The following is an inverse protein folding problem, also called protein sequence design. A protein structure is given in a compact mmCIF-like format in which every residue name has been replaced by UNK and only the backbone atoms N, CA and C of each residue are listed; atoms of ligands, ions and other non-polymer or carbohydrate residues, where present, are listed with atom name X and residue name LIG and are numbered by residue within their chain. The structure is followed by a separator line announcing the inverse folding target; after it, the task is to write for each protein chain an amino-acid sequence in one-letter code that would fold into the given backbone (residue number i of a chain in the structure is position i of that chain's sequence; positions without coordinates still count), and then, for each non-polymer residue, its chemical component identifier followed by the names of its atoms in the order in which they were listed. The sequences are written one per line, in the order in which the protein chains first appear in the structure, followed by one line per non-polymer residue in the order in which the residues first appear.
data_IF_328684933520
#
_entry.id   IF_328684933520
#
_cell.length_a   1.000
_cell.length_b   1.000
_cell.length_c   1.000
_cell.angle_alpha   90.00
_cell.angle_beta   90.00
_cell.angle_gamma   90.00
#
_symmetry.space_group_name_H-M   'P 1'
#
loop_
_entity.id
_entity.type
_entity.pdbx_description
1 polymer ?
#
# COMPACT_ATOMS: atom_id res chain seq x y z
N UNK A 1 13.17 -21.58 -5.35
CA UNK A 1 11.96 -20.87 -5.30
C UNK A 1 12.84 -19.24 -5.45
N UNK A 2 11.78 -18.56 -6.66
CA UNK A 2 11.62 -17.06 -6.94
C UNK A 2 11.46 -16.12 -6.34
N UNK A 3 11.38 -15.63 -5.26
CA UNK A 3 10.69 -13.88 -4.78
C UNK A 3 10.68 -12.94 -5.72
N UNK A 4 9.23 -13.38 -6.16
CA UNK A 4 8.83 -12.03 -6.75
C UNK A 4 8.47 -10.82 -6.40
N UNK A 5 9.11 -9.64 -6.38
CA UNK A 5 8.96 -8.52 -5.94
C UNK A 5 7.85 -8.30 -5.53
N UNK A 6 7.71 -8.04 -4.48
CA UNK A 6 5.70 -7.56 -4.01
C UNK A 6 5.70 -5.90 -3.71
N UNK A 7 4.19 -5.66 -4.62
CA UNK A 7 4.34 -3.81 -3.26
C UNK A 7 3.27 -4.77 -2.81
N UNK A 8 3.57 -3.74 -1.40
CA UNK A 8 2.14 -3.56 -0.12
C UNK A 8 1.05 -2.01 -0.81
N UNK A 9 0.18 -2.51 -1.16
CA UNK A 9 -0.44 -1.08 -0.97
C UNK A 9 -1.46 -1.15 0.08
N UNK A 10 -1.77 0.20 0.77
CA UNK A 10 -2.65 -0.19 2.19
C UNK A 10 -4.01 0.95 1.68
N UNK A 11 -5.53 0.28 1.60
CA UNK A 11 -6.65 1.11 1.28
C UNK A 11 -6.63 1.95 0.40
N UNK A 12 -6.75 2.96 0.28
CA UNK A 12 -7.51 4.37 -0.66
C UNK A 12 -6.18 5.20 -0.64
N UNK A 13 -4.28 4.78 -0.56
CA UNK A 13 -3.21 4.86 -0.66
C UNK A 13 -3.27 5.58 -2.11
N UNK A 14 -2.66 6.77 -2.66
CA UNK A 14 -3.32 7.78 -3.92
C UNK A 14 -1.66 7.12 -4.19
N UNK A 15 -0.71 7.09 -3.72
CA UNK A 15 0.36 6.95 -4.46
C UNK A 15 1.22 6.34 -5.12
N UNK A 16 0.63 4.86 -5.25
CA UNK A 16 0.72 3.24 -6.21
C UNK A 16 -0.24 3.57 -7.60
N UNK A 17 -1.00 4.78 -7.64
CA UNK A 17 -2.08 4.84 -8.66
C UNK A 17 -0.83 6.46 -9.59
N UNK A 18 -0.13 7.03 -9.52
CA UNK A 18 0.34 8.04 -9.51
C UNK A 18 2.05 8.00 -10.51
N UNK A 19 2.49 8.26 -11.28
CA UNK A 19 1.47 9.41 -11.88
C UNK A 19 0.34 8.28 -12.85
N UNK A 20 -1.09 8.82 -13.33
CA UNK A 20 -1.58 8.60 -14.15
C UNK A 20 -0.88 7.90 -15.35
N UNK A 21 -1.08 6.90 -15.77
CA UNK A 21 -0.84 6.12 -17.29
C UNK A 21 -1.34 7.17 -18.38
N UNK A 22 -0.73 7.97 -19.32
CA UNK A 22 -0.41 8.61 -20.02
C UNK A 22 -0.48 8.34 -21.37
N UNK A 23 -1.51 8.60 -22.21
CA UNK A 23 -1.26 8.28 -24.29
C UNK A 23 0.63 8.30 -24.55
N UNK A 24 1.20 8.88 -23.64
CA UNK A 24 2.79 9.60 -24.11
C UNK A 24 3.54 8.37 -22.83
N UNK A 25 2.99 7.90 -21.99
CA UNK A 25 3.62 6.91 -20.67
C UNK A 25 3.24 5.72 -20.22
N UNK A 26 3.87 4.72 -21.02
CA UNK A 26 3.37 3.48 -20.42
C UNK A 26 4.01 2.96 -19.33
N UNK A 27 3.51 3.71 -18.29
CA UNK A 27 3.86 3.06 -16.87
C UNK A 27 3.14 1.93 -16.25
N UNK A 28 3.89 0.81 -16.10
CA UNK A 28 3.22 -0.52 -15.76
C UNK A 28 4.00 -0.93 -13.84
N UNK A 29 3.00 -1.37 -13.52
CA UNK A 29 3.93 -2.23 -12.06
C UNK A 29 4.02 -3.59 -11.99
N UNK A 30 5.35 -3.63 -11.80
CA UNK A 30 5.46 -5.65 -11.33
C UNK A 30 3.90 -6.66 -10.98
N UNK A 31 4.39 -7.40 -11.23
CA UNK A 31 3.17 -8.19 -11.04
C UNK A 31 2.47 -8.44 -9.81
N UNK A 32 3.20 -8.64 -8.71
CA UNK A 32 2.56 -8.98 -7.25
C UNK A 32 1.98 -7.79 -6.35
N UNK A 33 1.03 -7.83 -6.21
CA UNK A 33 0.65 -6.90 -4.97
C UNK A 33 -0.28 -7.25 -4.47
N UNK A 34 0.02 -7.03 -2.78
CA UNK A 34 -0.88 -7.20 -2.02
C UNK A 34 -1.33 -6.09 -1.23
N UNK A 35 -2.54 -5.91 -1.31
CA UNK A 35 -3.39 -4.80 -0.86
C UNK A 35 -4.69 -5.62 0.14
N UNK A 36 -4.31 -4.14 1.26
CA UNK A 36 -5.05 -4.04 2.32
C UNK A 36 -6.09 -3.47 2.41
N UNK A 37 -7.40 -3.64 2.17
CA UNK A 37 -8.89 -2.83 1.97
C UNK A 37 -9.31 -2.73 3.17
N UNK A 38 -8.32 -2.29 4.35
CA UNK A 38 -9.12 -2.14 5.64
C UNK A 38 -7.93 -1.45 6.43
N UNK A 39 -7.60 -1.66 7.70
CA UNK A 39 -6.98 -0.29 8.44
C UNK A 39 -5.43 -1.04 8.33
N UNK A 40 -5.26 -2.09 7.99
CA UNK A 40 -3.73 -2.55 8.00
C UNK A 40 -2.95 -3.00 9.50
N UNK A 41 -3.66 -3.44 10.19
CA UNK A 41 -3.39 -3.49 11.59
C UNK A 41 -2.76 -4.89 11.66
N UNK A 42 -1.98 -4.79 12.20
CA UNK A 42 -0.97 -6.12 12.42
C UNK A 42 -1.93 -7.55 12.59
N UNK A 43 -1.79 -8.52 11.24
CA UNK A 43 -2.44 -9.66 11.29
C UNK A 43 -3.77 -9.47 10.88
N UNK A 44 -4.29 -8.06 10.19
CA UNK A 44 -5.00 -7.78 8.91
C UNK A 44 -5.26 -8.27 7.55
N UNK A 45 -6.12 -8.88 7.66
CA UNK A 45 -6.21 -9.60 5.83
C UNK A 45 -6.19 -9.13 4.76
N UNK A 46 -5.72 -9.29 3.57
CA UNK A 46 -5.04 -8.79 2.36
C UNK A 46 -5.85 -9.66 1.25
N UNK A 47 -5.69 -8.92 -0.07
CA UNK A 47 -5.84 -9.59 -1.47
C UNK A 47 -4.58 -9.77 -1.91
N UNK A 48 -4.41 -10.81 -2.55
CA UNK A 48 -2.86 -11.10 -3.07
C UNK A 48 -3.24 -11.16 -4.70
N UNK A 49 -2.87 -9.95 -5.86
CA UNK A 49 -3.00 -10.06 -6.92
C UNK A 49 -1.63 -9.94 -7.75
N UNK A 50 -2.20 -11.31 -8.30
CA UNK A 50 -0.73 -12.11 -9.16
C UNK A 50 -0.58 -11.89 -10.94
N UNK A 51 -1.44 -11.53 -10.91
CA UNK A 51 -2.10 -11.95 -12.32
C UNK A 51 -1.01 -10.87 -13.90
N UNK A 52 -1.47 -10.00 -13.68
CA UNK A 52 -1.04 -8.51 -14.48
C UNK A 52 -0.50 -6.87 -14.02
N UNK A 53 -0.34 -7.18 -12.63
CA UNK A 53 0.22 -6.01 -12.33
C UNK A 53 -0.48 -4.41 -12.17
N UNK A 54 -1.63 -4.75 -12.87
CA UNK A 54 -2.62 -3.87 -12.96
C UNK A 54 -4.11 -3.83 -12.66
N UNK A 55 -4.45 -5.12 -11.90
CA UNK A 55 -5.37 -5.51 -11.77
C UNK A 55 -6.91 -5.15 -10.91
N UNK A 56 -8.33 -5.13 -11.76
CA UNK A 56 -8.81 -4.22 -11.67
C UNK A 56 -9.53 -4.87 -10.16
N UNK A 57 -8.98 -5.81 -9.86
CA UNK A 57 -10.08 -6.43 -8.50
C UNK A 57 -9.43 -6.23 -7.34
N UNK A 58 -8.55 -5.25 -7.32
CA UNK A 58 -7.31 -5.42 -6.40
C UNK A 58 -7.42 -3.28 -5.97
N UNK A 59 -6.44 -2.89 -5.87
CA UNK A 59 -6.11 -1.37 -5.53
C UNK A 59 -6.43 -0.73 -6.11
N UNK A 60 -6.53 -0.85 -7.77
CA UNK A 60 -7.13 -0.06 -8.67
C UNK A 60 -8.19 -0.55 -9.19
N UNK A 61 -9.62 -0.95 -8.51
CA UNK A 61 -10.84 -1.29 -8.36
C UNK A 61 -11.36 -0.31 -7.58
N UNK A 62 -10.61 0.97 -6.96
CA UNK A 62 -10.98 2.08 -6.56
C UNK A 62 -11.52 3.53 -6.98
N UNK A 63 -12.12 4.00 -6.99
CA UNK A 63 -12.64 5.14 -7.56
C UNK A 63 -11.71 6.09 -7.30
N UNK A 64 -10.99 6.57 -8.49
CA UNK A 64 -10.12 7.38 -8.44
C UNK A 64 -9.88 8.58 -7.69
N UNK A 65 -11.59 9.45 -7.59
CA UNK A 65 -11.91 10.34 -6.45
C UNK A 65 -11.79 9.70 -4.83
N UNK A 66 -11.64 8.47 -4.68
CA UNK A 66 -11.60 8.31 -3.58
C UNK A 66 -10.16 7.94 -3.13
N UNK A 67 -9.55 8.19 -3.26
CA UNK A 67 -8.02 7.58 -3.09
C UNK A 67 -7.34 9.04 -2.37
N UNK A 68 -6.59 8.85 -0.97
CA UNK A 68 -5.73 9.61 -1.05
C UNK A 68 -4.58 9.92 0.23
N UNK A 69 -4.26 11.25 0.80
CA UNK A 69 -2.20 10.49 0.69
C UNK A 69 -2.65 9.64 2.39
N UNK A 70 -3.46 9.81 3.34
CA UNK A 70 -3.87 9.70 4.46
C UNK A 70 -3.31 8.27 4.49
N UNK A 71 -3.61 6.80 4.10
CA UNK A 71 -3.54 5.42 4.09
C UNK A 71 -2.28 5.08 3.74
N UNK A 72 -1.47 6.31 2.67
CA UNK A 72 0.21 6.16 2.89
C UNK A 72 1.07 6.12 3.96
N UNK A 73 0.60 6.80 4.95
CA UNK A 73 1.86 6.98 6.13
C UNK A 73 1.22 5.87 6.71
N UNK A 74 0.50 4.82 6.78
CA UNK A 74 0.30 3.86 7.88
C UNK A 74 0.40 2.60 7.53
N UNK A 75 1.40 1.91 7.93
CA UNK A 75 1.72 0.52 7.63
C UNK A 75 1.67 -0.26 9.39
N UNK A 76 0.83 -1.64 9.14
CA UNK A 76 0.97 -2.32 10.20
C UNK A 76 1.03 -1.73 11.71
N UNK A 77 -0.09 -1.19 11.69
CA UNK A 77 -0.38 -0.38 12.57
C UNK A 77 0.64 0.81 13.06
N UNK A 78 1.64 1.24 12.68
CA UNK A 78 2.61 2.37 12.29
C UNK A 78 2.69 3.50 11.41
N UNK A 79 2.52 4.43 12.21
CA UNK A 79 3.13 5.59 11.35
C UNK A 79 4.37 5.48 10.78
N UNK A 80 4.31 5.18 9.43
CA UNK A 80 5.99 5.60 9.10
C UNK A 80 6.88 6.30 8.40
N UNK A 81 6.02 7.58 9.02
CA UNK A 81 7.27 8.72 9.07
C UNK A 81 7.35 8.79 10.79
N UNK A 82 6.39 8.91 11.38
CA UNK A 82 7.09 8.71 12.54
C UNK A 82 8.46 7.94 13.37
N UNK A 83 7.96 6.62 12.71
CA UNK A 83 8.49 5.01 12.83
C UNK A 83 10.07 5.70 12.20
N UNK A 84 9.86 5.93 11.09
CA UNK A 84 11.65 6.46 9.97
C UNK A 84 12.06 7.87 10.74
N UNK A 85 11.21 8.69 11.41
CA UNK A 85 12.14 9.83 12.25
C UNK A 85 12.68 9.82 13.28
N UNK A 86 11.82 8.57 14.38
CA UNK A 86 12.62 8.13 15.32
C UNK A 86 13.67 6.93 15.28
N UNK A 87 14.24 6.62 14.17
CA UNK A 87 15.46 5.84 14.23
C UNK A 87 14.75 4.29 13.90
N UNK A 88 13.75 4.19 13.12
CA UNK A 88 13.02 2.84 13.66
C UNK A 88 12.79 1.85 14.85
N UNK A 89 12.42 2.80 15.32
CA UNK A 89 12.44 2.71 16.95
C UNK A 89 10.53 2.54 17.19
N UNK A 90 10.43 1.79 18.15
CA UNK A 90 8.84 2.00 18.28
C UNK A 90 8.60 2.88 19.86
N UNK A 91 9.45 3.58 20.11
CA UNK A 91 9.50 4.64 21.25
C UNK A 91 8.24 5.39 21.61
N UNK A 92 8.12 5.64 20.49
CA UNK A 92 6.38 5.77 20.74
C UNK A 92 5.51 5.33 20.63
N UNK A 93 4.97 4.15 20.84
CA UNK A 93 4.22 3.37 21.17
C UNK A 93 3.80 2.30 22.06
N UNK A 94 4.03 3.34 23.19
CA UNK A 94 3.78 2.31 24.64
C UNK A 94 2.08 1.68 24.36
N UNK A 95 1.98 1.13 24.10
CA UNK A 95 0.11 0.57 24.61
C UNK A 95 0.15 1.35 25.90
N UNK A 96 -0.77 2.05 25.82
CA UNK A 96 -1.97 2.47 26.78
C UNK A 96 -2.43 0.43 27.73
N UNK A 97 -1.97 0.63 28.68
CA UNK A 97 -2.26 0.19 29.99
C UNK A 97 -4.12 0.41 30.01
#
# INVERSE_FOLDING_TARGET
IFSLATRVIHNHDLVPHLPVPSNQSNLYHHIVESWYPNDMQVGAEYIDCRHDGEDPKCSNSLARKTLTFDDHYSYYGRNMIDYGINGCSDLGMVPSI
#
